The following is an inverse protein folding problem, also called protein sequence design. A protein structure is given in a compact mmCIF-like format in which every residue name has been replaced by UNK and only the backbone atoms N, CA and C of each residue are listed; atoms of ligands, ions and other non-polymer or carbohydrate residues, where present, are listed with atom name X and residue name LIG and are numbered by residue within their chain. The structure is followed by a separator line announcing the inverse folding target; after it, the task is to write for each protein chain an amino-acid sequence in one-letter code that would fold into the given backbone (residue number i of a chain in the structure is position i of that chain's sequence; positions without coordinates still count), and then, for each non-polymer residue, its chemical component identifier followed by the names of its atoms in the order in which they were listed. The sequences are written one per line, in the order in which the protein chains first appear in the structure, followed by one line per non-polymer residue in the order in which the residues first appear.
data_IF_750577143579
#
_entry.id   IF_750577143579
#
_cell.length_a   1.000
_cell.length_b   1.000
_cell.length_c   1.000
_cell.angle_alpha   90.00
_cell.angle_beta   90.00
_cell.angle_gamma   90.00
#
_symmetry.space_group_name_H-M   'P 1'
#
loop_
_entity.id
_entity.type
_entity.pdbx_description
1 polymer ?
#
# COMPACT_ATOMS: atom_id res chain seq x y z
N UNK A 1 4.18 36.84 12.46
CA UNK A 1 4.09 35.38 12.66
C UNK A 1 3.97 35.36 14.15
N UNK A 2 2.88 34.41 14.79
CA UNK A 2 2.78 34.16 16.49
C UNK A 2 2.72 32.66 16.21
N UNK A 3 3.91 32.21 16.79
CA UNK A 3 3.88 31.21 17.26
C UNK A 3 3.72 30.84 18.78
N UNK A 4 2.33 30.15 19.19
CA UNK A 4 1.69 29.65 20.44
C UNK A 4 1.67 28.21 20.41
N UNK A 5 2.33 27.41 21.68
CA UNK A 5 1.81 26.09 21.59
C UNK A 5 1.79 25.06 20.08
N UNK A 6 3.04 25.26 19.43
CA UNK A 6 2.53 24.31 18.21
C UNK A 6 1.73 24.90 17.26
N UNK A 7 1.19 26.14 17.27
CA UNK A 7 0.49 26.70 16.43
C UNK A 7 1.08 28.01 15.32
N UNK A 8 1.36 27.65 14.22
CA UNK A 8 1.70 28.88 13.53
C UNK A 8 0.07 29.65 12.84
N UNK A 9 0.03 30.67 13.35
CA UNK A 9 -0.55 31.90 12.13
C UNK A 9 -0.18 32.70 10.99
N UNK A 10 -0.50 31.84 9.61
CA UNK A 10 -0.47 32.28 8.42
C UNK A 10 -1.11 33.49 7.94
N UNK A 11 -0.65 34.79 8.02
CA UNK A 11 -1.09 35.85 7.38
C UNK A 11 -1.57 35.58 5.25
N UNK A 12 -2.69 36.53 5.44
CA UNK A 12 -2.93 35.96 3.59
C UNK A 12 -1.49 36.54 3.08
N UNK A 13 -1.37 36.37 1.88
CA UNK A 13 -0.42 36.48 1.23
C UNK A 13 1.11 35.78 1.79
N UNK A 14 1.34 35.40 3.04
CA UNK A 14 2.36 35.24 3.79
C UNK A 14 3.10 33.81 2.99
N UNK A 15 4.37 33.77 3.16
CA UNK A 15 5.17 32.67 2.51
C UNK A 15 5.82 32.43 4.00
N UNK A 16 6.29 30.96 4.59
CA UNK A 16 7.06 30.60 5.10
C UNK A 16 7.58 29.26 4.41
N UNK A 17 8.84 29.14 5.00
CA UNK A 17 9.65 28.00 5.60
C UNK A 17 9.82 27.23 6.04
N UNK A 18 9.35 26.21 5.62
CA UNK A 18 9.36 24.59 6.51
C UNK A 18 10.57 24.07 6.16
N UNK A 19 11.31 24.09 6.95
CA UNK A 19 12.64 22.77 7.37
C UNK A 19 12.35 21.97 8.29
N UNK A 20 12.11 20.49 7.67
CA UNK A 20 11.70 18.95 8.74
C UNK A 20 13.10 18.89 9.33
N UNK A 21 12.79 18.91 10.99
CA UNK A 21 14.20 18.25 11.81
C UNK A 21 14.42 16.55 11.21
N UNK A 22 15.87 16.47 11.57
CA UNK A 22 16.53 15.48 11.80
C UNK A 22 15.31 14.34 12.41
N UNK A 23 14.96 14.35 13.03
CA UNK A 23 13.71 13.49 13.73
C UNK A 23 12.70 13.08 12.71
N UNK A 24 12.06 14.26 12.00
CA UNK A 24 11.05 13.67 10.99
C UNK A 24 11.60 13.54 9.67
N UNK A 25 12.83 13.61 9.30
CA UNK A 25 13.70 13.22 8.37
C UNK A 25 13.80 11.14 8.43
N UNK A 26 14.02 10.80 9.49
CA UNK A 26 14.30 9.43 10.06
C UNK A 26 13.04 8.47 9.83
N UNK A 27 11.54 9.35 10.57
CA UNK A 27 10.58 9.08 10.40
C UNK A 27 9.85 8.92 9.05
N UNK A 28 10.56 9.89 8.06
CA UNK A 28 9.98 10.12 6.73
C UNK A 28 9.12 10.68 6.44
N UNK A 29 8.67 11.52 7.41
CA UNK A 29 6.92 12.10 7.30
C UNK A 29 6.58 13.58 8.41
N UNK A 30 6.09 14.30 8.25
CA UNK A 30 5.50 15.71 9.26
C UNK A 30 4.23 15.52 8.72
N UNK A 31 3.44 15.38 10.19
CA UNK A 31 1.58 15.47 10.66
C UNK A 31 1.69 17.11 10.11
N UNK A 32 0.60 17.70 9.68
CA UNK A 32 0.23 19.40 9.92
C UNK A 32 -1.21 19.00 9.73
N UNK A 33 -1.76 20.33 10.99
CA UNK A 33 -3.12 20.03 10.90
C UNK A 33 -3.21 21.68 10.33
N UNK A 34 -3.87 21.58 9.16
CA UNK A 34 -4.34 22.67 8.65
C UNK A 34 -5.56 23.16 8.85
N UNK A 35 -5.68 24.27 9.58
CA UNK A 35 -7.42 24.90 9.91
C UNK A 35 -7.25 26.51 9.03
N UNK A 36 -8.24 26.19 7.81
CA UNK A 36 -8.90 27.53 7.27
C UNK A 36 -10.22 28.78 7.96
N UNK A 37 -10.29 29.58 7.71
CA UNK A 37 -11.94 30.02 8.45
C UNK A 37 -12.57 29.12 7.56
N UNK A 38 -12.88 28.47 5.97
CA UNK A 38 -13.77 27.62 5.64
C UNK A 38 -14.10 26.36 5.81
N UNK A 39 -13.18 25.82 6.59
CA UNK A 39 -13.51 24.23 6.82
C UNK A 39 -12.41 23.96 8.11
N UNK A 40 -12.95 22.75 8.16
CA UNK A 40 -12.32 22.03 9.71
C UNK A 40 -11.17 21.40 9.74
N UNK A 41 -10.22 21.61 11.06
CA UNK A 41 -9.05 20.73 10.27
C UNK A 41 -8.43 19.66 9.53
N UNK A 42 -7.55 19.87 8.75
CA UNK A 42 -7.64 19.05 8.13
C UNK A 42 -5.92 18.17 8.39
N UNK A 43 -6.11 17.20 8.91
CA UNK A 43 -4.84 16.40 9.27
C UNK A 43 -3.94 16.09 7.56
N UNK A 44 -2.83 16.46 7.20
CA UNK A 44 -2.09 15.83 6.68
C UNK A 44 -0.93 15.56 6.82
N UNK A 45 -0.40 14.53 5.84
CA UNK A 45 1.29 14.48 5.87
C UNK A 45 2.05 14.80 4.46
N UNK A 46 3.10 15.47 4.96
CA UNK A 46 3.77 15.80 4.20
C UNK A 46 5.39 15.01 4.18
N UNK A 47 4.93 14.02 3.27
CA UNK A 47 6.34 13.03 2.64
C UNK A 47 7.66 13.36 2.58
N UNK A 48 8.58 13.50 3.35
CA UNK A 48 10.31 13.67 3.44
C UNK A 48 10.81 12.91 2.59
N UNK A 49 11.81 13.70 1.67
CA UNK A 49 12.85 13.08 1.01
C UNK A 49 14.31 14.12 1.44
N UNK A 50 15.01 13.47 2.08
CA UNK A 50 16.34 13.66 2.36
C UNK A 50 16.53 15.28 2.12
N UNK A 51 17.03 16.03 1.63
CA UNK A 51 17.51 17.52 1.96
C UNK A 51 15.89 18.04 1.51
N UNK A 52 14.89 17.85 1.12
CA UNK A 52 13.86 18.28 0.92
C UNK A 52 13.28 19.21 2.05
N UNK A 53 12.78 20.66 1.58
CA UNK A 53 11.97 21.48 2.45
C UNK A 53 11.13 22.00 1.61
N UNK A 54 9.92 22.81 2.53
CA UNK A 54 9.07 23.23 1.78
C UNK A 54 8.68 24.35 1.91
N UNK A 55 8.25 25.27 1.16
CA UNK A 55 7.25 26.54 1.39
C UNK A 55 5.71 26.66 1.43
N UNK A 56 5.31 27.27 2.77
CA UNK A 56 3.85 27.59 2.83
C UNK A 56 3.92 28.69 2.36
N UNK A 57 2.85 28.58 1.03
CA UNK A 57 2.04 29.89 0.84
C UNK A 57 0.53 29.96 0.90
N UNK A 58 0.24 31.12 1.77
CA UNK A 58 -1.37 31.13 1.57
C UNK A 58 -1.85 32.28 0.85
N UNK A 59 -1.85 31.84 -0.74
CA UNK A 59 -1.68 33.43 -1.57
C UNK A 59 -3.55 33.89 -1.26
N UNK A 60 -4.59 33.45 -1.06
CA UNK A 60 -5.92 34.03 -0.86
C UNK A 60 -6.46 33.70 0.52
N UNK A 61 -5.90 32.93 1.28
CA UNK A 61 -6.59 32.60 2.18
C UNK A 61 -6.02 32.57 3.86
N UNK A 62 -6.37 33.11 5.04
CA UNK A 62 -5.01 32.92 6.16
C UNK A 62 -5.48 31.63 6.79
N UNK A 63 -4.29 31.22 7.08
CA UNK A 63 -4.29 29.80 7.77
C UNK A 63 -4.10 29.40 9.33
N UNK A 64 -4.25 28.82 9.92
CA UNK A 64 -3.18 28.21 11.08
C UNK A 64 -3.25 26.70 11.16
N UNK A 65 -1.75 27.02 11.27
CA UNK A 65 -0.99 25.50 11.00
C UNK A 65 -0.80 25.23 12.35
N UNK A 66 -1.13 23.71 12.72
CA UNK A 66 -0.92 23.16 13.65
C UNK A 66 0.18 21.39 13.79
N UNK A 67 1.12 21.93 14.48
CA UNK A 67 2.66 20.55 13.97
C UNK A 67 3.29 20.28 15.25
N UNK A 68 3.57 19.13 15.43
CA UNK A 68 4.38 18.77 16.28
C UNK A 68 5.98 19.67 16.46
N UNK A 69 6.20 20.54 17.30
CA UNK A 69 7.59 21.39 16.98
C UNK A 69 8.63 20.69 16.69
N UNK A 70 9.28 19.48 17.33
CA UNK A 70 9.93 18.97 17.57
C UNK A 70 10.61 18.70 15.88
N UNK A 71 9.43 18.16 15.25
CA UNK A 71 9.30 17.53 13.70
C UNK A 71 9.37 18.68 12.31
N UNK A 72 9.30 20.20 13.14
CA UNK A 72 9.75 21.05 11.87
C UNK A 72 10.43 22.30 12.32
N UNK A 73 11.33 22.50 12.24
CA UNK A 73 11.31 24.64 11.96
C UNK A 73 10.53 25.24 11.30
N UNK A 74 10.33 26.46 11.65
CA UNK A 74 9.75 27.41 10.50
C UNK A 74 10.41 28.72 10.61
N UNK A 75 10.77 29.55 9.11
CA UNK A 75 11.28 30.09 9.19
C UNK A 75 10.18 31.22 7.99
N UNK A 76 10.40 32.51 8.76
CA UNK A 76 9.78 33.45 8.05
C UNK A 76 10.74 33.68 6.99
N UNK A 77 10.40 34.27 5.59
CA UNK A 77 11.16 34.59 4.55
C UNK A 77 10.79 36.38 4.09
N UNK A 78 11.93 36.92 3.82
CA UNK A 78 11.68 37.96 3.12
C UNK A 78 10.43 38.37 1.75
N UNK A 79 9.64 39.45 1.75
CA UNK A 79 8.79 39.75 0.95
C UNK A 79 9.53 39.55 -0.93
N UNK A 80 10.58 40.25 -0.69
CA UNK A 80 11.46 40.00 -2.02
C UNK A 80 11.80 38.49 -2.64
N UNK A 81 12.04 37.41 -1.52
CA UNK A 81 12.02 36.15 -1.67
C UNK A 81 10.82 35.50 -2.08
N UNK A 82 9.38 35.58 -1.57
CA UNK A 82 8.43 35.06 -1.85
C UNK A 82 7.77 36.02 -2.75
N UNK A 83 8.29 36.39 -3.33
CA UNK A 83 8.21 37.30 -4.94
C UNK A 83 8.38 36.59 -6.01
N UNK A 84 9.55 36.42 -5.46
CA UNK A 84 10.78 35.65 -6.86
C UNK A 84 10.11 33.61 -6.72
N UNK A 85 9.52 33.25 -5.47
CA UNK A 85 8.99 32.09 -5.27
C UNK A 85 8.01 31.55 -6.35
N UNK A 86 6.91 32.80 -6.00
CA UNK A 86 5.85 33.16 -6.81
C UNK A 86 5.99 33.07 -8.33
N UNK A 87 6.84 34.15 -8.91
CA UNK A 87 7.11 34.46 -10.35
C UNK A 87 7.83 32.79 -10.64
N UNK A 88 9.41 32.28 -9.94
CA UNK A 88 9.48 31.03 -10.30
C UNK A 88 8.75 29.77 -11.11
N UNK A 89 7.86 29.79 -9.94
CA UNK A 89 6.68 28.96 -10.04
C UNK A 89 5.38 28.69 -11.95
N UNK A 90 5.21 30.37 -11.81
CA UNK A 90 4.57 30.80 -13.09
C UNK A 90 5.59 30.10 -14.04
N UNK A 91 6.99 30.34 -13.88
CA UNK A 91 7.89 29.91 -15.57
C UNK A 91 8.08 28.16 -15.03
N UNK A 92 8.22 27.33 -14.51
CA UNK A 92 8.42 25.65 -14.26
C UNK A 92 7.22 25.66 -14.15
N UNK A 93 6.48 24.67 -15.03
CA UNK A 93 5.24 23.66 -15.36
C UNK A 93 5.60 22.71 -14.42
N UNK A 94 7.16 22.01 -13.88
CA UNK A 94 7.30 20.76 -13.31
C UNK A 94 7.27 21.03 -11.95
N UNK A 95 7.41 22.62 -11.21
CA UNK A 95 6.81 22.85 -10.18
C UNK A 95 4.90 22.33 -9.54
N UNK A 96 4.51 22.43 -10.18
CA UNK A 96 3.13 22.04 -10.45
C UNK A 96 2.88 20.43 -10.20
N UNK A 97 3.55 19.72 -10.18
CA UNK A 97 2.99 18.39 -9.39
C UNK A 97 3.29 18.11 -8.70
N UNK A 98 4.52 18.69 -7.86
CA UNK A 98 4.74 18.28 -6.90
C UNK A 98 4.22 19.50 -5.36
N UNK A 99 3.46 20.64 -6.36
CA UNK A 99 3.40 21.14 -4.82
C UNK A 99 1.79 20.55 -4.24
N UNK A 100 1.41 20.34 -2.94
CA UNK A 100 0.00 20.19 -2.73
C UNK A 100 -0.69 21.49 -2.36
N UNK A 101 -2.12 21.31 -2.77
CA UNK A 101 -2.69 22.75 -2.91
C UNK A 101 -4.05 21.73 -1.66
N UNK A 102 -4.63 22.77 -1.17
CA UNK A 102 -5.68 22.70 -0.04
C UNK A 102 -5.77 24.28 0.13
N UNK A 103 -7.49 24.15 -0.32
CA UNK A 103 -8.16 25.24 0.15
C UNK A 103 -7.25 26.73 -0.04
N UNK A 104 -6.89 26.85 -1.03
CA UNK A 104 -5.87 28.26 -1.23
C UNK A 104 -4.63 28.51 -0.79
N UNK A 105 -4.51 27.20 0.30
CA UNK A 105 -2.64 26.89 0.69
C UNK A 105 -2.21 26.06 -0.10
N UNK A 106 -1.24 26.25 0.04
CA UNK A 106 0.44 25.95 -1.07
C UNK A 106 1.65 25.16 -0.46
N UNK A 107 1.80 23.95 -0.16
CA UNK A 107 3.00 23.77 0.24
C UNK A 107 3.53 23.37 -1.37
N UNK A 108 5.12 23.79 -1.37
CA UNK A 108 5.67 24.16 -2.93
C UNK A 108 6.96 22.89 -2.48
N UNK A 109 7.41 21.93 -2.75
CA UNK A 109 9.09 21.10 -2.04
C UNK A 109 9.76 21.69 -2.90
N UNK A 110 11.00 22.30 -2.09
CA UNK A 110 11.81 23.05 -2.80
C UNK A 110 13.82 21.82 -1.98
N UNK A 111 14.34 21.61 -3.09
CA UNK A 111 15.73 21.16 -2.37
C UNK A 111 16.65 21.13 -4.10
N UNK A 112 17.65 20.00 -3.98
CA UNK A 112 18.16 18.84 -4.68
C UNK A 112 17.18 19.12 -5.56
N UNK A 113 17.78 19.05 -7.19
CA UNK A 113 16.89 18.48 -8.43
C UNK A 113 16.69 16.97 -8.45
N UNK A 114 17.42 16.09 -8.19
CA UNK A 114 17.31 14.95 -8.06
C UNK A 114 16.70 14.33 -6.68
N UNK A 115 16.28 14.87 -5.93
CA UNK A 115 15.58 14.40 -4.89
C UNK A 115 13.71 15.25 -4.93
N UNK A 116 13.94 16.59 -5.60
CA UNK A 116 12.81 16.98 -6.00
C UNK A 116 12.01 16.54 -7.13
N UNK A 117 12.79 15.88 -8.18
CA UNK A 117 12.20 14.84 -9.36
C UNK A 117 11.60 13.80 -8.55
N UNK A 118 12.60 12.94 -7.55
CA UNK A 118 12.09 11.49 -7.01
C UNK A 118 10.62 11.94 -6.41
N UNK A 119 10.64 12.82 -5.70
CA UNK A 119 9.40 13.28 -4.93
C UNK A 119 8.59 13.85 -5.60
N UNK A 120 8.34 14.25 -7.06
CA UNK A 120 7.57 14.61 -7.83
C UNK A 120 6.97 13.25 -8.34
N UNK A 121 7.87 12.33 -8.74
CA UNK A 121 7.20 10.57 -9.41
C UNK A 121 6.91 10.16 -8.61
N UNK A 122 7.03 10.30 -6.95
CA UNK A 122 6.05 9.62 -6.07
C UNK A 122 4.36 10.33 -5.56
N UNK A 123 4.48 11.80 -5.81
CA UNK A 123 3.38 12.15 -5.94
C UNK A 123 2.67 11.99 -6.64
N UNK A 124 3.02 11.73 -7.78
CA UNK A 124 1.98 11.01 -9.13
C UNK A 124 1.78 10.36 -9.00
N UNK A 125 2.59 8.91 -8.50
CA UNK A 125 2.58 7.44 -8.71
C UNK A 125 1.01 7.51 -7.28
N UNK A 126 0.66 8.53 -6.56
CA UNK A 126 -0.11 8.41 -5.08
C UNK A 126 -1.34 8.68 -5.73
N UNK A 127 -0.89 9.68 -6.51
CA UNK A 127 -2.36 10.50 -7.42
C UNK A 127 -2.67 9.41 -7.84
N UNK A 128 -2.18 8.62 -8.81
CA UNK A 128 -2.10 7.55 -9.76
C UNK A 128 -3.32 6.36 -8.87
N UNK A 129 -2.22 5.87 -8.22
CA UNK A 129 -3.29 5.10 -7.30
C UNK A 129 -4.33 5.49 -6.12
N UNK A 130 -4.66 6.77 -6.33
CA UNK A 130 -5.72 7.30 -5.55
C UNK A 130 -5.09 7.67 -4.13
N UNK A 131 -4.06 7.11 -3.85
CA UNK A 131 -3.58 6.87 -2.33
C UNK A 131 -2.94 8.87 -1.90
N UNK A 132 -3.47 9.76 -2.62
CA UNK A 132 -2.94 11.40 -2.37
C UNK A 132 -3.02 11.73 -1.09
N UNK A 133 -2.12 12.21 -0.38
CA UNK A 133 -2.67 12.82 0.90
C UNK A 133 -3.55 13.46 1.27
N UNK A 134 -3.86 14.44 0.32
CA UNK A 134 -4.99 15.35 0.13
C UNK A 134 -6.44 14.80 -0.36
N UNK A 135 -6.50 13.23 -0.61
CA UNK A 135 -7.61 12.65 -1.37
C UNK A 135 -8.58 12.24 -0.56
N UNK A 136 -10.03 11.93 -1.02
CA UNK A 136 -10.91 11.70 -0.40
C UNK A 136 -10.97 10.45 0.86
N UNK A 137 -9.67 9.58 0.19
CA UNK A 137 -9.19 8.32 0.84
C UNK A 137 -8.80 8.73 2.40
N UNK A 138 -7.50 9.56 2.28
CA UNK A 138 -7.24 9.92 3.72
C UNK A 138 -7.75 10.66 4.48
N UNK A 139 -8.57 11.48 4.10
CA UNK A 139 -9.46 11.86 4.77
C UNK A 139 -10.49 11.21 5.83
N UNK A 140 -11.20 10.28 4.88
CA UNK A 140 -12.17 9.08 5.54
C UNK A 140 -10.87 7.87 6.32
N UNK A 141 -10.28 7.70 5.28
CA UNK A 141 -9.21 6.63 6.36
C UNK A 141 -8.00 6.98 6.55
N UNK A 142 -7.96 7.87 7.95
CA UNK A 142 -6.67 8.30 8.35
C UNK A 142 -5.69 7.22 8.66
N UNK A 143 -6.24 5.80 9.28
CA UNK A 143 -5.25 5.35 9.74
C UNK A 143 -4.81 4.44 8.34
N UNK A 144 -4.88 4.54 7.35
CA UNK A 144 -3.98 4.25 6.18
C UNK A 144 -2.59 5.02 6.36
N UNK A 145 -2.55 6.21 7.00
CA UNK A 145 -1.65 7.06 7.17
C UNK A 145 -1.27 6.98 8.84
N UNK A 146 -1.99 6.82 9.40
CA UNK A 146 -1.46 7.08 11.25
C UNK A 146 -1.57 5.25 12.07
N UNK A 147 -1.53 4.11 10.76
CA UNK A 147 -1.61 3.00 11.37
C UNK A 147 -2.93 2.43 11.96
N UNK A 148 -3.45 1.55 11.84
CA UNK A 148 -4.41 0.75 12.32
C UNK A 148 -4.86 1.06 13.66
N UNK A 149 -6.00 2.07 14.41
CA UNK A 149 -6.11 2.00 16.14
C UNK A 149 -6.22 0.63 16.42
N UNK A 150 -6.33 0.16 17.44
CA UNK A 150 -6.86 -0.64 18.32
C UNK A 150 -8.54 -0.78 18.51
N UNK A 151 -9.21 -1.30 18.24
CA UNK A 151 -10.47 -1.33 18.09
C UNK A 151 -10.74 -1.94 19.73
N UNK A 152 -11.95 -1.31 20.31
CA UNK A 152 -12.10 -1.82 21.38
C UNK A 152 -13.16 -2.87 20.79
N UNK A 153 -12.54 -3.95 21.94
CA UNK A 153 -13.47 -5.40 21.74
C UNK A 153 -13.12 -6.52 20.30
N UNK A 154 -12.27 -7.71 20.59
CA UNK A 154 -12.04 -8.71 20.36
C UNK A 154 -13.41 -8.58 19.68
N UNK A 155 -13.84 -9.11 18.19
CA UNK A 155 -14.91 -9.98 17.86
C UNK A 155 -15.13 -11.45 18.11
N UNK A 156 -16.16 -11.94 18.48
CA UNK A 156 -16.74 -13.35 18.82
C UNK A 156 -16.64 -14.00 17.25
N UNK A 157 -15.57 -14.75 17.17
CA UNK A 157 -15.13 -15.65 16.10
C UNK A 157 -17.05 -17.17 16.13
N UNK A 158 -17.60 -17.12 15.08
CA UNK A 158 -18.55 -17.90 15.16
C UNK A 158 -17.64 -19.02 15.21
N UNK A 159 -18.43 -20.35 15.22
CA UNK A 159 -17.71 -21.70 15.58
C UNK A 159 -18.40 -22.40 14.50
N UNK A 160 -19.04 -22.11 13.79
CA UNK A 160 -18.15 -23.00 12.42
C UNK A 160 -19.57 -22.09 11.63
N UNK A 161 -18.75 -21.75 10.38
CA UNK A 161 -19.32 -21.15 8.94
C UNK A 161 -19.01 -21.70 7.23
N UNK A 162 -18.81 -22.57 6.68
CA UNK A 162 -18.87 -22.02 5.04
C UNK A 162 -19.18 -20.74 4.89
N UNK A 163 -17.57 -20.08 4.02
CA UNK A 163 -16.88 -20.78 3.52
C UNK A 163 -15.53 -20.94 4.49
N UNK A 164 -14.85 -22.13 4.59
CA UNK A 164 -13.45 -22.36 5.33
C UNK A 164 -12.52 -21.11 4.91
N UNK A 165 -11.62 -20.38 5.39
CA UNK A 165 -10.54 -19.41 4.95
C UNK A 165 -9.77 -19.89 5.16
N UNK A 166 -8.14 -19.33 4.40
CA UNK A 166 -7.05 -19.22 4.80
C UNK A 166 -6.63 -17.65 4.84
N UNK A 167 -5.57 -17.51 6.08
CA UNK A 167 -4.58 -16.47 5.68
C UNK A 167 -3.27 -16.95 5.05
N UNK A 168 -3.08 -16.51 4.50
CA UNK A 168 -1.55 -16.80 3.95
C UNK A 168 -0.47 -15.22 3.85
N UNK A 169 -0.03 -15.23 5.23
CA UNK A 169 1.06 -14.00 5.56
C UNK A 169 2.29 -14.64 5.48
N UNK A 170 3.21 -13.63 4.58
CA UNK A 170 4.45 -13.49 4.95
C UNK A 170 4.54 -12.46 5.73
N UNK A 171 5.92 -12.90 6.28
CA UNK A 171 6.24 -11.76 7.49
C UNK A 171 7.53 -11.81 7.60
N UNK A 172 8.26 -11.02 6.88
CA UNK A 172 9.79 -10.61 6.42
C UNK A 172 10.25 -9.60 8.18
N UNK A 173 9.18 -8.56 7.70
CA UNK A 173 9.41 -7.46 9.17
C UNK A 173 8.33 -8.08 10.26
N UNK A 174 9.01 -8.88 11.22
CA UNK A 174 8.42 -8.99 12.56
C UNK A 174 7.87 -7.80 13.22
N UNK A 175 8.29 -6.89 13.17
CA UNK A 175 7.43 -5.43 13.70
C UNK A 175 6.00 -5.16 12.83
N UNK A 176 5.80 -5.54 12.32
CA UNK A 176 4.70 -5.20 11.07
C UNK A 176 3.66 -6.21 11.87
N UNK A 177 4.06 -7.01 12.72
CA UNK A 177 3.02 -8.27 13.50
C UNK A 177 1.87 -7.51 13.86
N UNK A 178 2.12 -6.07 15.75
CA UNK A 178 1.34 -5.54 15.95
C UNK A 178 -0.19 -4.99 14.98
N UNK A 179 0.20 -4.59 13.84
CA UNK A 179 -0.64 -3.52 12.73
C UNK A 179 -1.44 -4.89 12.24
N UNK A 180 -1.13 -6.07 12.34
CA UNK A 180 -2.03 -7.09 11.11
C UNK A 180 -2.23 -8.24 12.26
N UNK A 181 -1.94 -7.93 13.47
CA UNK A 181 -2.96 -8.37 14.73
C UNK A 181 -4.08 -8.00 14.77
N UNK A 182 -3.59 -6.69 14.73
CA UNK A 182 -5.82 -5.90 15.07
C UNK A 182 -6.23 -5.88 13.93
N UNK A 183 -5.67 -6.21 12.71
CA UNK A 183 -6.59 -6.24 11.60
C UNK A 183 -7.29 -7.73 11.29
N UNK A 184 -6.45 -8.71 11.37
CA UNK A 184 -7.06 -10.04 11.87
C UNK A 184 -7.92 -10.47 13.21
N UNK A 185 -7.72 -9.63 14.25
CA UNK A 185 -8.37 -9.61 15.15
C UNK A 185 -9.82 -9.14 14.51
N UNK A 186 -10.09 -8.31 14.12
CA UNK A 186 -11.96 -7.42 13.33
C UNK A 186 -12.51 -8.68 12.86
N UNK A 187 -11.84 -9.53 12.33
CA UNK A 187 -12.48 -10.85 11.20
C UNK A 187 -13.89 -11.62 12.31
N UNK A 188 -15.08 -12.01 12.23
CA UNK A 188 -15.82 -12.62 12.64
C UNK A 188 -15.76 -13.91 11.92
N UNK A 189 -15.49 -13.91 10.98
CA UNK A 189 -15.35 -14.95 10.34
C UNK A 189 -14.12 -15.92 10.50
N UNK A 190 -14.16 -17.49 10.88
CA UNK A 190 -12.76 -18.23 11.09
C UNK A 190 -12.18 -18.08 10.13
N UNK A 191 -10.84 -18.35 10.60
CA UNK A 191 -9.73 -18.56 9.11
C UNK A 191 -8.95 -19.37 10.26
N UNK A 192 -7.62 -20.16 9.39
CA UNK A 192 -6.60 -20.33 9.34
C UNK A 192 -5.38 -20.08 9.07
N UNK A 193 -5.00 -19.41 9.97
CA UNK A 193 -3.50 -18.56 9.49
C UNK A 193 -2.15 -19.56 9.39
N UNK A 194 -1.71 -19.43 8.02
CA UNK A 194 -0.65 -19.96 7.34
C UNK A 194 0.39 -18.73 7.22
N UNK A 195 1.54 -18.30 8.49
CA UNK A 195 2.70 -17.84 8.79
C UNK A 195 3.90 -18.28 7.94
N UNK A 196 4.50 -17.56 7.38
CA UNK A 196 5.85 -17.89 7.13
C UNK A 196 6.51 -16.84 7.14
N UNK A 197 7.49 -17.08 8.14
CA UNK A 197 8.73 -16.48 8.22
C UNK A 197 10.16 -16.47 7.65
N UNK A 198 10.73 -15.75 7.79
CA UNK A 198 12.50 -15.92 7.60
C UNK A 198 13.52 -16.37 8.55
N UNK A 199 12.94 -16.10 9.88
CA UNK A 199 14.12 -16.63 10.69
C UNK A 199 12.95 -16.71 11.94
N UNK A 200 13.33 -17.92 12.97
CA UNK A 200 12.68 -18.20 14.06
C UNK A 200 12.68 -16.97 15.06
N UNK A 201 11.19 -17.26 15.36
CA UNK A 201 10.84 -15.73 16.57
C UNK A 201 10.14 -16.33 17.48
N UNK A 202 10.30 -16.41 18.40
CA UNK A 202 9.48 -17.53 19.76
C UNK A 202 8.79 -16.88 20.02
N UNK A 203 8.82 -15.59 20.42
CA UNK A 203 8.24 -14.52 21.08
C UNK A 203 6.70 -14.51 20.38
N UNK A 204 6.77 -13.72 18.82
CA UNK A 204 6.05 -14.13 18.31
C UNK A 204 5.36 -15.20 17.88
N UNK A 205 6.15 -16.42 17.71
CA UNK A 205 5.23 -17.32 17.34
C UNK A 205 4.25 -18.39 18.93
N UNK A 206 4.47 -17.80 19.71
CA UNK A 206 3.87 -17.89 20.76
C UNK A 206 3.04 -16.65 20.82
N UNK A 207 2.99 -15.53 20.73
CA UNK A 207 1.94 -14.68 20.42
C UNK A 207 0.86 -15.40 19.64
N UNK A 208 1.17 -15.41 18.38
CA UNK A 208 0.36 -15.90 17.26
C UNK A 208 -0.52 -17.04 17.72
N UNK A 209 -0.13 -18.01 18.49
CA UNK A 209 -0.22 -19.26 19.01
C UNK A 209 -1.67 -19.15 20.04
N UNK A 210 -1.07 -17.79 20.66
CA UNK A 210 -2.11 -17.01 21.84
C UNK A 210 -3.23 -16.84 20.99
N UNK A 211 -3.54 -15.77 20.12
CA UNK A 211 -4.53 -15.11 19.71
C UNK A 211 -5.03 -15.89 18.65
N UNK A 212 -3.96 -16.65 17.65
CA UNK A 212 -4.91 -17.48 16.46
C UNK A 212 -4.52 -18.95 16.75
N UNK A 213 -5.15 -19.59 17.67
CA UNK A 213 -4.98 -21.04 17.96
C UNK A 213 -5.49 -22.21 16.67
N UNK A 214 -4.27 -22.62 16.46
CA UNK A 214 -4.16 -23.57 14.89
C UNK A 214 -3.12 -22.91 13.56
N UNK A 215 -2.96 -21.73 14.29
CA UNK A 215 -1.55 -21.27 13.03
C UNK A 215 -0.58 -22.29 12.50
N UNK A 216 -0.38 -22.25 11.46
CA UNK A 216 0.49 -23.26 10.64
C UNK A 216 2.03 -22.38 11.08
N UNK A 217 2.97 -21.82 11.10
CA UNK A 217 4.28 -21.13 11.32
C UNK A 217 5.41 -22.03 10.22
N UNK A 218 5.38 -21.65 9.92
CA UNK A 218 7.06 -22.25 8.75
C UNK A 218 7.65 -21.03 8.65
N UNK A 219 9.58 -21.81 8.44
CA UNK A 219 10.81 -20.74 8.70
C UNK A 219 11.26 -21.06 7.04
N UNK A 220 11.20 -19.84 6.06
CA UNK A 220 11.62 -20.09 4.99
C UNK A 220 13.13 -19.39 4.72
N UNK A 221 13.63 -19.39 3.70
CA UNK A 221 14.44 -18.65 3.35
C UNK A 221 13.82 -17.87 2.31
N UNK A 222 14.39 -16.72 2.47
CA UNK A 222 13.88 -15.09 1.73
C UNK A 222 14.09 -14.65 0.28
N UNK A 223 14.48 -16.24 -0.57
CA UNK A 223 14.54 -15.97 -1.74
C UNK A 223 12.85 -16.06 -2.27
N UNK A 224 12.83 -15.03 -3.43
CA UNK A 224 11.47 -14.77 -3.86
C UNK A 224 10.18 -13.99 -2.91
N UNK A 225 11.09 -13.57 -2.03
CA UNK A 225 10.42 -12.58 -1.50
C UNK A 225 9.00 -13.04 -0.64
N UNK A 226 8.03 -12.44 -0.82
CA UNK A 226 6.24 -13.02 -0.50
C UNK A 226 5.82 -14.16 -1.52
N UNK A 227 6.20 -14.12 -2.47
CA UNK A 227 5.59 -15.07 -4.03
C UNK A 227 6.23 -16.59 -3.20
N UNK A 228 7.65 -16.77 -3.50
CA UNK A 228 7.88 -18.16 -2.95
C UNK A 228 7.27 -18.96 -2.03
N UNK A 229 7.00 -18.29 -0.96
CA UNK A 229 6.48 -18.79 0.49
C UNK A 229 5.38 -19.33 0.48
N UNK A 230 4.31 -18.61 -0.95
CA UNK A 230 3.15 -18.57 -0.97
C UNK A 230 3.07 -19.93 -1.73
N UNK A 231 3.74 -19.60 -3.01
CA UNK A 231 3.97 -21.06 -3.91
C UNK A 231 4.09 -22.39 -3.09
N UNK A 232 4.96 -22.49 -2.24
CA UNK A 232 5.41 -23.46 -1.14
C UNK A 232 3.89 -23.97 -0.65
N UNK A 233 3.29 -23.49 0.01
CA UNK A 233 2.00 -23.55 0.63
C UNK A 233 0.91 -23.83 -0.83
N UNK A 234 0.88 -23.37 -1.93
CA UNK A 234 0.30 -23.76 -2.75
C UNK A 234 0.59 -25.19 -2.92
N UNK A 235 1.53 -25.77 -3.45
CA UNK A 235 2.36 -26.71 -4.33
C UNK A 235 2.17 -27.67 -2.79
N UNK A 236 1.97 -27.47 -2.31
CA UNK A 236 2.47 -28.73 -1.11
C UNK A 236 0.46 -28.83 -0.57
N UNK A 237 -0.70 -28.09 -0.98
CA UNK A 237 -1.82 -28.89 -0.60
C UNK A 237 -2.36 -27.68 0.19
N UNK A 238 -1.52 -27.18 1.07
CA UNK A 238 -2.01 -26.28 2.52
C UNK A 238 -3.42 -25.58 2.37
N UNK A 239 -4.08 -25.63 1.28
CA UNK A 239 -4.70 -24.78 1.27
C UNK A 239 -6.05 -25.94 0.17
N UNK A 240 -5.65 -26.76 0.06
CA UNK A 240 -6.66 -27.86 -0.31
C UNK A 240 -7.91 -28.26 0.50
N UNK A 241 -8.12 -27.98 2.06
CA UNK A 241 -9.23 -27.81 2.74
C UNK A 241 -9.84 -26.67 2.73
N UNK A 242 -9.35 -25.49 1.56
CA UNK A 242 -10.22 -24.18 2.29
C UNK A 242 -10.99 -23.97 0.86
N UNK A 243 -11.94 -23.05 1.16
CA UNK A 243 -12.98 -22.66 0.02
C UNK A 243 -12.17 -21.32 -0.75
N UNK A 244 -11.53 -20.44 0.18
CA UNK A 244 -10.34 -19.12 -0.02
C UNK A 244 -9.67 -18.56 0.90
N UNK A 245 -8.50 -18.42 0.25
CA UNK A 245 -7.14 -17.88 0.84
C UNK A 245 -7.07 -16.70 0.63
N UNK A 246 -6.53 -15.94 1.68
CA UNK A 246 -6.39 -14.19 1.86
C UNK A 246 -4.97 -14.35 1.71
N UNK A 247 -3.99 -13.51 0.66
CA UNK A 247 -2.73 -13.76 0.47
C UNK A 247 -2.13 -12.26 0.70
N UNK A 248 -1.67 -12.17 1.80
CA UNK A 248 -1.29 -10.85 2.66
C UNK A 248 0.80 -11.09 2.85
N UNK A 249 0.86 -10.01 2.70
CA UNK A 249 2.54 -9.48 3.05
C UNK A 249 3.17 -8.49 3.99
N UNK A 250 3.56 -8.91 5.21
CA UNK A 250 4.12 -7.72 5.64
C UNK A 250 5.71 -7.56 5.35
N UNK A 251 5.47 -6.57 4.21
CA UNK A 251 6.96 -6.04 3.52
C UNK A 251 7.12 -4.52 3.64
N UNK A 252 7.99 -4.01 4.34
CA UNK A 252 8.18 -2.59 3.91
C UNK A 252 8.94 -2.59 2.60
N UNK A 253 9.00 -1.23 2.03
CA UNK A 253 9.63 -0.65 0.80
C UNK A 253 11.05 0.04 1.88
N UNK A 254 11.51 -0.20 2.31
CA UNK A 254 13.09 -0.12 2.44
C UNK A 254 14.04 -0.51 1.31
N UNK A 255 14.04 0.44 0.55
CA UNK A 255 15.02 0.69 -0.53
C UNK A 255 15.95 1.92 -0.76
N UNK A 256 17.05 2.21 -1.13
CA UNK A 256 18.34 3.52 -1.03
C UNK A 256 17.45 4.74 -1.89
N UNK A 257 16.97 5.53 -1.11
CA UNK A 257 16.11 6.73 -1.39
C UNK A 257 14.65 6.82 -1.62
N UNK A 258 13.94 5.36 -1.24
CA UNK A 258 12.31 5.35 -1.03
C UNK A 258 11.84 6.10 0.59
N UNK A 259 11.07 6.55 0.57
CA UNK A 259 10.16 7.48 1.52
C UNK A 259 9.79 5.91 2.43
N UNK A 260 10.15 5.89 3.50
CA UNK A 260 9.22 4.69 4.17
C UNK A 260 8.45 5.13 4.24
N UNK A 261 7.43 6.35 4.58
CA UNK A 261 5.77 6.56 4.97
C UNK A 261 5.13 5.74 3.62
N UNK A 262 5.54 6.00 2.23
CA UNK A 262 5.07 5.61 0.83
C UNK A 262 4.57 3.91 0.92
N UNK A 263 5.66 3.18 1.34
CA UNK A 263 5.61 1.90 1.68
C UNK A 263 4.43 1.24 2.70
N UNK A 264 4.32 2.22 4.10
CA UNK A 264 3.35 2.21 4.62
C UNK A 264 2.43 2.75 3.96
N UNK A 265 1.95 3.60 3.35
CA UNK A 265 0.92 3.87 2.59
C UNK A 265 0.22 2.87 1.74
N UNK A 266 1.04 2.57 0.89
CA UNK A 266 1.20 1.11 -0.10
C UNK A 266 -0.10 0.04 0.82
N UNK A 267 0.90 -0.25 1.66
CA UNK A 267 0.51 -1.65 2.38
C UNK A 267 -0.80 -1.68 3.23
N UNK A 268 -0.86 -0.33 3.80
CA UNK A 268 -2.20 0.10 4.42
C UNK A 268 -3.53 0.13 3.16
N UNK A 269 -2.99 0.76 2.46
CA UNK A 269 -3.99 0.69 1.76
C UNK A 269 -5.06 -0.05 0.32
N UNK A 270 -3.44 -1.17 0.43
CA UNK A 270 -4.16 -2.58 0.33
C UNK A 270 -4.84 -3.38 1.32
N UNK A 271 -4.32 -2.92 2.60
CA UNK A 271 -5.03 -3.31 4.03
C UNK A 271 -6.95 -3.09 3.88
N UNK A 272 -6.77 -1.79 3.59
CA UNK A 272 -8.08 -1.11 3.52
C UNK A 272 -8.96 -1.98 2.31
N UNK A 273 -8.49 -1.94 1.39
CA UNK A 273 -9.28 -2.61 0.07
C UNK A 273 -9.22 -4.09 0.81
N UNK A 274 -8.40 -5.00 1.51
CA UNK A 274 -8.41 -6.32 1.14
C UNK A 274 -9.21 -6.77 2.73
N UNK A 275 -8.59 -6.24 3.94
CA UNK A 275 -8.87 -6.79 5.56
C UNK A 275 -8.84 -5.78 6.34
N UNK A 276 -8.90 -4.57 6.07
CA UNK A 276 -9.26 -3.60 6.87
C UNK A 276 -10.71 -3.73 8.30
N UNK A 277 -11.37 -4.00 7.80
CA UNK A 277 -12.90 -3.95 8.39
C UNK A 277 -13.48 -5.31 8.59
N UNK A 278 -13.86 -5.95 9.27
CA UNK A 278 -14.97 -7.26 9.15
C UNK A 278 -16.09 -7.13 8.08
N UNK A 279 -16.76 -5.88 7.78
CA UNK A 279 -17.61 -5.55 6.93
C UNK A 279 -16.63 -5.69 5.50
N UNK A 280 -15.73 -5.24 4.82
CA UNK A 280 -15.14 -5.64 4.09
C UNK A 280 -14.38 -7.01 3.97
N UNK A 281 -14.19 -7.73 5.01
CA UNK A 281 -13.69 -9.24 4.58
C UNK A 281 -15.05 -9.74 4.33
N UNK A 282 -16.46 -9.72 4.78
CA UNK A 282 -17.77 -9.93 4.72
C UNK A 282 -18.55 -9.81 3.19
N UNK A 283 -18.08 -8.70 2.32
CA UNK A 283 -18.78 -8.16 1.65
C UNK A 283 -17.59 -9.15 0.30
N UNK A 284 -16.34 -9.32 0.71
CA UNK A 284 -15.16 -10.37 -0.24
C UNK A 284 -15.47 -11.47 -0.12
N UNK A 285 -15.88 -12.36 0.50
CA UNK A 285 -16.42 -13.54 1.54
C UNK A 285 -17.94 -13.52 0.26
N UNK A 286 -18.82 -12.95 0.63
CA UNK A 286 -20.35 -12.97 0.01
C UNK A 286 -19.79 -12.65 -1.79
N UNK A 287 -19.09 -11.46 -2.60
CA UNK A 287 -18.82 -11.66 -3.50
C UNK A 287 -18.64 -13.04 -4.33
N UNK A 288 -17.50 -14.09 -3.64
CA UNK A 288 -16.92 -15.30 -3.93
C UNK A 288 -18.27 -16.22 -3.99
N UNK A 289 -19.68 -16.22 -2.92
CA UNK A 289 -20.47 -16.91 -2.85
C UNK A 289 -21.30 -16.63 -3.92
N UNK A 290 -21.73 -15.22 -4.15
CA UNK A 290 -22.71 -14.77 -5.11
C UNK A 290 -22.00 -15.48 -6.46
N UNK A 291 -20.74 -15.59 -6.46
CA UNK A 291 -20.37 -15.84 -7.85
C UNK A 291 -19.66 -16.77 -8.09
N UNK A 292 -19.82 -17.76 -8.79
CA UNK A 292 -18.70 -18.92 -8.56
C UNK A 292 -17.68 -19.06 -9.41
N UNK A 293 -18.02 -18.38 -10.62
CA UNK A 293 -16.90 -17.74 -11.78
C UNK A 293 -15.59 -17.16 -11.43
N UNK A 294 -15.93 -16.26 -9.87
CA UNK A 294 -14.51 -15.32 -9.43
C UNK A 294 -13.38 -16.09 -8.87
N UNK A 295 -12.71 -15.78 -9.58
CA UNK A 295 -11.30 -17.07 -8.97
C UNK A 295 -10.36 -16.42 -8.31
N UNK A 296 -9.92 -15.03 -8.71
CA UNK A 296 -9.16 -14.03 -7.39
C UNK A 296 -9.76 -12.76 -7.50
N UNK A 297 -9.59 -12.01 -6.51
CA UNK A 297 -10.63 -10.39 -5.90
C UNK A 297 -9.17 -10.16 -5.19
N UNK A 298 -8.84 -8.86 -5.65
CA UNK A 298 -7.58 -8.09 -5.43
C UNK A 298 -7.59 -6.63 -5.18
N UNK A 299 -7.22 -5.84 -4.76
CA UNK A 299 -7.17 -4.09 -4.38
C UNK A 299 -7.55 -3.39 -5.89
N UNK A 300 -8.58 -2.63 -6.22
CA UNK A 300 -8.75 -2.09 -7.11
C UNK A 300 -7.76 -0.67 -7.50
N UNK A 301 -7.56 -0.33 -6.24
CA UNK A 301 -6.26 0.53 -6.63
C UNK A 301 -5.03 0.25 -6.67
N UNK A 302 -4.50 -1.31 -6.87
CA UNK A 302 -3.57 -1.35 -7.71
C UNK A 302 -3.66 -1.97 -8.41
N UNK A 303 -4.57 -2.13 -9.18
CA UNK A 303 -5.02 -2.94 -10.36
C UNK A 303 -4.15 -2.70 -12.07
N UNK A 304 -3.39 -3.06 -11.76
CA UNK A 304 -2.37 -2.74 -13.57
C UNK A 304 -3.44 -2.93 -14.17
N UNK A 305 -3.83 -2.41 -15.50
CA UNK A 305 -4.22 -2.70 -16.41
C UNK A 305 -3.15 -2.46 -17.97
N UNK A 306 -3.55 -3.08 -18.56
CA UNK A 306 -2.94 -2.77 -20.64
C UNK A 306 -4.47 -3.08 -21.36
N UNK A 307 -5.24 -2.06 -21.96
CA UNK A 307 -5.88 -2.77 -22.82
C UNK A 307 -5.62 -1.62 -24.15
N UNK A 308 -6.95 -2.13 -25.53
CA UNK A 308 -6.14 -1.88 -26.48
C UNK A 308 -6.32 -0.60 -27.14
N UNK A 309 -7.28 0.47 -25.91
CA UNK A 309 -7.65 1.70 -25.89
C UNK A 309 -6.87 2.22 -25.04
N UNK A 310 -5.82 1.98 -23.77
CA UNK A 310 -4.95 1.98 -23.43
C UNK A 310 -3.91 1.35 -23.12
N UNK A 311 -2.67 1.47 -23.94
CA UNK A 311 -1.87 0.33 -23.94
C UNK A 311 -0.70 1.03 -22.95
N UNK A 312 -0.70 0.01 -21.74
CA UNK A 312 0.70 0.15 -21.07
C UNK A 312 1.88 -0.89 -21.16
N UNK A 313 3.21 -0.74 -21.22
CA UNK A 313 3.95 -1.70 -20.44
C UNK A 313 4.00 -2.25 -19.46
N UNK A 314 3.07 -3.02 -18.95
CA UNK A 314 3.42 -3.72 -17.79
C UNK A 314 4.23 -4.94 -17.49
N UNK A 315 4.83 -5.42 -18.12
CA UNK A 315 5.66 -6.53 -18.37
C UNK A 315 7.26 -6.03 -18.42
N UNK A 316 7.39 -5.00 -19.02
CA UNK A 316 9.23 -4.52 -18.75
C UNK A 316 10.14 -5.66 -19.12
N UNK A 317 10.89 -5.66 -18.39
CA UNK A 317 11.81 -6.69 -17.96
C UNK A 317 11.83 -7.77 -17.90
N UNK A 318 10.43 -8.28 -17.19
CA UNK A 318 9.76 -9.78 -17.30
C UNK A 318 9.53 -10.52 -18.03
N UNK A 319 9.00 -9.44 -19.19
CA UNK A 319 8.44 -10.28 -20.40
C UNK A 319 8.34 -11.43 -20.82
N UNK A 320 10.25 -11.65 -20.83
CA UNK A 320 10.55 -13.33 -21.60
C UNK A 320 10.58 -14.06 -20.25
N UNK A 321 10.35 -14.05 -19.04
CA UNK A 321 9.92 -14.81 -18.19
C UNK A 321 8.60 -14.68 -18.29
N UNK A 322 7.57 -14.00 -18.16
CA UNK A 322 6.15 -13.93 -18.00
C UNK A 322 5.97 -15.20 -19.34
N UNK A 323 6.43 -14.83 -20.53
CA UNK A 323 5.87 -15.30 -21.87
C UNK A 323 6.14 -16.89 -21.54
N UNK A 324 7.63 -17.55 -20.90
CA UNK A 324 7.58 -18.23 -20.89
C UNK A 324 7.22 -19.12 -20.19
N UNK A 325 6.73 -19.05 -18.90
CA UNK A 325 5.69 -19.51 -17.82
C UNK A 325 4.49 -19.73 -18.22
N UNK A 326 3.76 -18.70 -19.07
CA UNK A 326 2.41 -18.76 -19.41
C UNK A 326 2.14 -20.08 -20.14
N UNK A 327 3.55 -19.84 -21.46
CA UNK A 327 3.46 -20.91 -22.50
C UNK A 327 3.39 -22.43 -21.79
N UNK A 328 4.55 -22.17 -20.73
CA UNK A 328 4.20 -23.70 -19.69
C UNK A 328 2.74 -23.92 -18.94
N UNK A 329 2.10 -23.00 -18.80
CA UNK A 329 0.89 -22.94 -17.95
C UNK A 329 -0.48 -23.10 -19.73
N UNK A 330 0.20 -23.73 -20.95
CA UNK A 330 -0.78 -23.77 -21.73
C UNK A 330 -1.54 -22.81 -22.63
N UNK A 331 -1.18 -21.65 -22.21
CA UNK A 331 -1.97 -20.70 -23.08
C UNK A 331 -0.81 -19.76 -22.93
N UNK A 332 -0.25 -19.01 -24.00
CA UNK A 332 0.32 -17.70 -24.58
C UNK A 332 -0.03 -16.99 -24.18
N UNK A 333 0.62 -16.03 -23.43
CA UNK A 333 -0.41 -14.23 -23.50
C UNK A 333 -0.22 -13.77 -25.11
N UNK A 334 -2.06 -13.57 -25.05
CA UNK A 334 -1.79 -12.46 -26.61
C UNK A 334 -2.01 -11.07 -26.12
N UNK A 335 -1.88 -10.10 -27.15
CA UNK A 335 -1.24 -8.96 -26.90
C UNK A 335 -1.94 -7.76 -26.53
N UNK A 336 -3.49 -8.54 -26.46
CA UNK A 336 -4.48 -7.35 -26.12
C UNK A 336 -5.31 -6.61 -24.74
N UNK A 337 -5.13 -7.46 -24.00
CA UNK A 337 -5.19 -7.02 -22.87
C UNK A 337 -4.02 -8.06 -21.53
N UNK A 338 -3.56 -7.27 -20.43
CA UNK A 338 -3.28 -7.84 -19.45
C UNK A 338 -3.23 -7.08 -18.54
N UNK A 339 -3.76 -7.64 -16.77
CA UNK A 339 -3.21 -7.11 -15.30
C UNK A 339 -3.10 -7.90 -14.76
N UNK A 340 -2.62 -7.24 -13.75
CA UNK A 340 -2.31 -8.15 -12.17
C UNK A 340 -2.29 -6.95 -10.78
N UNK A 341 -2.67 -7.42 -9.68
CA UNK A 341 -2.63 -6.82 -8.85
C UNK A 341 -1.22 -6.76 -8.55
N UNK A 342 -0.91 -5.27 -8.15
CA UNK A 342 0.72 -4.18 -7.94
C UNK A 342 0.66 -5.03 -6.15
N UNK A 343 2.01 -5.35 -5.64
CA UNK A 343 2.17 -6.15 -4.24
C UNK A 343 1.55 -7.05 -4.09
N UNK A 344 1.00 -7.94 -4.79
CA UNK A 344 0.92 -9.62 -4.55
C UNK A 344 0.41 -9.88 -3.27
N UNK A 345 -0.95 -9.08 -3.28
CA UNK A 345 -1.75 -9.16 -1.81
C UNK A 345 -3.09 -9.46 -2.75
N UNK A 346 -4.28 -10.42 -2.33
CA UNK A 346 -5.40 -10.77 -2.76
C UNK A 346 -6.08 -11.71 -2.36
N UNK A 347 -7.12 -12.12 -2.67
CA UNK A 347 -8.09 -13.57 -2.41
C UNK A 347 -8.38 -14.17 -3.25
N UNK A 348 -8.24 -15.33 -3.18
CA UNK A 348 -8.72 -16.26 -4.50
C UNK A 348 -8.92 -17.91 -4.18
N UNK A 349 -9.67 -18.32 -5.11
CA UNK A 349 -10.08 -19.76 -5.29
C UNK A 349 -8.76 -20.64 -5.03
N UNK A 350 -8.43 -21.41 -4.01
CA UNK A 350 -7.60 -22.32 -4.47
C UNK A 350 -7.19 -23.16 -6.14
N UNK A 351 -8.03 -23.74 -5.90
CA UNK A 351 -8.82 -23.62 -7.69
C UNK A 351 -7.99 -23.16 -8.49
N UNK A 352 -8.33 -21.76 -8.82
CA UNK A 352 -7.87 -20.20 -9.64
C UNK A 352 -6.71 -20.63 -9.68
N UNK A 353 -5.83 -21.31 -8.80
CA UNK A 353 -4.51 -21.07 -9.02
C UNK A 353 -3.67 -22.46 -9.33
N UNK A 354 -4.49 -23.34 -9.46
CA UNK A 354 -4.27 -24.28 -10.26
C UNK A 354 -3.11 -24.49 -11.50
N UNK A 355 -3.15 -23.69 -12.51
CA UNK A 355 -1.93 -23.79 -13.68
C UNK A 355 -0.88 -23.37 -12.63
N UNK A 356 -0.75 -22.32 -12.26
CA UNK A 356 0.38 -22.16 -11.77
C UNK A 356 0.50 -22.93 -10.15
N UNK A 357 -0.14 -24.04 -9.90
CA UNK A 357 0.37 -25.03 -8.76
C UNK A 357 1.20 -26.34 -9.65
N UNK A 358 0.89 -26.29 -10.54
CA UNK A 358 1.15 -27.98 -11.88
C UNK A 358 2.54 -27.33 -12.19
N UNK A 359 2.70 -25.91 -12.31
CA UNK A 359 4.33 -25.77 -12.46
C UNK A 359 5.61 -25.89 -11.40
N UNK A 360 5.01 -26.40 -10.26
CA UNK A 360 6.07 -26.75 -8.85
C UNK A 360 7.24 -25.16 -9.27
N UNK A 361 7.11 -23.96 -9.55
CA UNK A 361 7.62 -23.15 -9.59
C UNK A 361 8.56 -22.03 -8.36
N UNK A 362 8.10 -22.76 -7.00
CA UNK A 362 8.56 -22.75 -5.84
C UNK A 362 10.23 -23.11 -5.94
N UNK A 363 10.52 -24.11 -6.28
CA UNK A 363 11.71 -24.37 -6.75
C UNK A 363 12.89 -23.53 -7.90
N UNK A 364 11.90 -23.00 -8.63
CA UNK A 364 12.73 -22.44 -9.78
C UNK A 364 13.30 -20.92 -9.10
N UNK A 365 13.12 -20.47 -7.70
CA UNK A 365 13.58 -19.59 -6.97
C UNK A 365 14.60 -19.66 -6.46
N UNK A 366 15.98 -19.26 -7.02
CA UNK A 366 17.43 -19.59 -6.43
C UNK A 366 17.66 -18.35 -6.23
N UNK A 367 19.15 -18.23 -5.66
CA UNK A 367 19.51 -16.93 -5.39
C UNK A 367 20.49 -15.87 -6.39
N UNK A 368 19.99 -17.00 -7.91
CA UNK A 368 20.78 -16.66 -9.12
C UNK A 368 19.48 -15.79 -9.75
N UNK A 369 18.36 -16.33 -9.16
CA UNK A 369 17.39 -15.44 -10.13
C UNK A 369 16.35 -14.82 -9.45
N UNK A 370 16.48 -14.71 -8.07
CA UNK A 370 15.95 -13.66 -6.97
C UNK A 370 16.44 -12.32 -7.63
N UNK A 371 15.82 -11.45 -7.91
CA UNK A 371 15.99 -9.98 -7.67
C UNK A 371 15.38 -9.09 -6.74
N UNK A 372 16.39 -8.04 -6.27
CA UNK A 372 15.78 -7.01 -5.63
C UNK A 372 14.83 -6.09 -6.45
N UNK A 373 15.27 -5.57 -7.62
CA UNK A 373 14.73 -5.24 -8.55
C UNK A 373 13.87 -5.85 -9.52
N UNK A 374 13.26 -4.87 -10.44
CA UNK A 374 12.19 -5.68 -11.67
C UNK A 374 13.10 -6.37 -12.95
N UNK A 375 12.64 -7.80 -13.12
CA UNK A 375 13.23 -8.54 -13.57
C UNK A 375 13.76 -9.81 -13.26
N UNK A 376 13.26 -10.10 -12.19
CA UNK A 376 13.67 -11.50 -11.18
C UNK A 376 12.09 -12.00 -11.18
N UNK A 377 12.45 -13.61 -11.23
CA UNK A 377 11.16 -14.71 -11.03
C UNK A 377 9.83 -13.92 -10.07
N UNK A 378 10.47 -13.26 -9.24
CA UNK A 378 9.25 -13.03 -8.44
C UNK A 378 8.20 -12.04 -8.71
N UNK A 379 8.76 -10.75 -9.57
CA UNK A 379 7.79 -10.40 -10.27
C UNK A 379 7.30 -10.73 -11.62
N UNK A 380 8.08 -11.63 -11.71
CA UNK A 380 7.32 -12.01 -13.32
C UNK A 380 5.85 -12.94 -12.70
N UNK A 381 6.25 -14.22 -11.43
CA UNK A 381 5.42 -14.78 -11.30
C UNK A 381 4.09 -13.70 -10.83
N UNK A 382 4.07 -12.75 -10.02
CA UNK A 382 3.04 -11.97 -9.18
C UNK A 382 2.41 -11.23 -10.64
N UNK A 383 3.07 -10.81 -11.85
CA UNK A 383 2.58 -10.54 -12.88
C UNK A 383 1.89 -11.82 -13.36
N UNK A 384 1.13 -12.79 -13.12
CA UNK A 384 0.60 -14.06 -13.68
C UNK A 384 -0.51 -14.92 -12.69
N UNK A 385 -0.37 -14.49 -11.42
CA UNK A 385 -1.50 -14.37 -10.57
C UNK A 385 -2.80 -14.88 -11.33
N UNK A 386 -3.55 -13.34 -11.61
CA UNK A 386 -4.88 -13.17 -12.93
C UNK A 386 -4.64 -13.61 -13.87
N UNK A 387 -3.38 -13.97 -14.48
CA UNK A 387 -3.53 -14.53 -15.44
C UNK A 387 -3.66 -16.20 -15.31
N UNK A 388 -2.95 -16.46 -14.17
CA UNK A 388 -3.03 -18.02 -14.15
C UNK A 388 -4.54 -18.18 -13.85
N UNK A 389 -5.48 -17.66 -13.03
CA UNK A 389 -7.18 -17.74 -12.91
C UNK A 389 -7.71 -17.71 -14.07
N UNK A 390 -7.06 -16.67 -15.04
CA UNK A 390 -8.03 -17.10 -16.69
C UNK A 390 -7.48 -18.09 -17.35
N UNK A 391 -6.56 -18.81 -17.27
CA UNK A 391 -6.17 -20.03 -17.63
C UNK A 391 -7.22 -21.05 -17.25
N UNK A 392 -7.64 -21.09 -15.58
CA UNK A 392 -8.25 -22.03 -14.61
C UNK A 392 -9.49 -21.75 -14.98
N UNK A 393 -10.43 -20.68 -15.98
CA UNK A 393 -11.76 -20.67 -16.52
C UNK A 393 -11.95 -19.29 -15.52
N UNK A 394 -11.45 -18.58 -14.64
CA UNK A 394 -12.04 -18.19 -13.52
C UNK A 394 -11.62 -16.72 -13.94
N UNK A 395 -12.77 -15.99 -13.49
CA UNK A 395 -12.50 -14.08 -13.53
C UNK A 395 -11.64 -13.91 -12.62
N UNK A 396 -11.37 -12.69 -12.20
CA UNK A 396 -10.34 -11.45 -11.77
C UNK A 396 -11.55 -10.55 -11.28
N UNK A 397 -11.53 -10.28 -10.36
CA UNK A 397 -12.53 -8.91 -9.44
C UNK A 397 -11.85 -7.83 -8.83
N UNK A 398 -11.71 -6.57 -8.61
CA UNK A 398 -10.88 -5.61 -8.02
C UNK A 398 -12.22 -4.79 -7.22
N UNK A 399 -11.87 -4.84 -5.73
CA UNK A 399 -12.88 -4.61 -4.45
C UNK A 399 -11.83 -3.13 -3.88
N UNK A 400 -12.46 -2.03 -3.59
CA UNK A 400 -12.68 -0.93 -2.86
C UNK A 400 -13.19 -0.86 -1.29
N UNK A 401 -12.29 -0.46 -0.66
CA UNK A 401 -12.88 -0.62 1.00
C UNK A 401 -13.33 0.65 1.14
N UNK A 402 -13.38 1.34 0.73
CA UNK A 402 -14.09 2.61 0.67
C UNK A 402 -15.74 3.08 0.95
N UNK A 403 -16.35 2.06 0.37
CA UNK A 403 -17.58 2.12 0.72
C UNK A 403 -18.43 1.80 1.86
N UNK A 404 -17.60 1.28 2.83
CA UNK A 404 -17.90 1.07 3.92
C UNK A 404 -18.26 2.34 5.09
N UNK A 405 -17.97 3.41 5.07
CA UNK A 405 -18.03 4.51 6.05
C UNK A 405 -19.12 5.43 5.96
N UNK A 406 -20.26 5.12 4.96
CA UNK A 406 -21.67 5.92 4.22
C UNK A 406 -22.90 5.11 4.87
N UNK A 407 -22.64 4.31 5.45
CA UNK A 407 -23.72 3.64 6.09
C UNK A 407 -23.90 3.37 7.63
N UNK A 408 -23.72 3.93 8.09
CA UNK A 408 -23.87 3.39 9.58
C UNK A 408 -25.05 5.13 10.00
#
# INVERSE_FOLDING_TARGET
MLFERGQLHIPRHAVVLLRPSTQAQERGYVRLDLRTTAHEPNSWILPLINELFFFLEAPNTGATLSFNPADMIVESISRPLAAYIRCRRIVKKNLRLGTLNFDGIRIIPAGPEKEYKNYCKRMRFLRFSGSQHNGQIMRDHPEVITGWPPEPKKSVRTHATTPRIAVALHLYYTDLWPEIEILLGRWTSPFKLFLTLTKENQELTARVAAVFPGSVIRIVENFGRDVRPFLMLLEDGSFDEFDFVCKIHGKKSISHGRVPIFGDIWRRATFLDLIATNQQVLTIVNLFQDNTQIGIIGPRRFLATSTPTAPRDLLGKNRQIVDTIATRMGRPIQKDAFDFFEGTMFWARPQALAPLRALHLSLDFTPAHSSYDDGGVEHAVERLFNYAARVAGFDVMAVSGENHRGKD
#
